data_IF_787234143981
#
_entry.id   IF_787234143981
#
_cell.length_a   1.000
_cell.length_b   1.000
_cell.length_c   1.000
_cell.angle_alpha   90.00
_cell.angle_beta   90.00
_cell.angle_gamma   90.00
#
_symmetry.space_group_name_H-M   'P 1'
#
loop_
_entity.id
_entity.type
_entity.pdbx_description
1 polymer ?
#
# COMPACT_ATOMS: atom_id res chain seq x y z
N UNK A 1 -12.22 3.36 -4.89
CA UNK A 1 -13.07 2.86 -4.07
C UNK A 1 -12.75 2.75 -2.46
N UNK A 2 -13.13 2.88 -1.24
CA UNK A 2 -13.21 3.09 -0.10
C UNK A 2 -14.19 1.95 0.73
N UNK A 3 -13.69 1.05 1.28
CA UNK A 3 -14.52 0.16 2.40
C UNK A 3 -14.97 1.15 3.55
N UNK A 4 -16.47 0.86 3.35
CA UNK A 4 -17.46 1.53 4.82
C UNK A 4 -17.71 0.70 5.54
N UNK A 5 -17.87 -0.69 5.27
CA UNK A 5 -18.26 -1.21 6.57
C UNK A 5 -18.06 -2.81 6.17
N UNK A 6 -17.84 -3.73 6.99
CA UNK A 6 -17.97 -5.31 6.82
C UNK A 6 -18.34 -5.73 8.05
N UNK A 7 -19.29 -7.05 7.80
CA UNK A 7 -19.84 -7.57 9.01
C UNK A 7 -20.17 -9.00 8.41
N UNK A 8 -19.56 -9.62 9.51
CA UNK A 8 -19.05 -11.12 9.71
C UNK A 8 -20.45 -12.01 10.48
N UNK A 9 -21.39 -12.50 9.66
CA UNK A 9 -22.21 -13.26 10.14
C UNK A 9 -21.64 -14.60 10.75
N UNK A 10 -22.25 -14.70 11.65
CA UNK A 10 -21.74 -16.36 12.66
C UNK A 10 -22.73 -17.32 12.35
N UNK A 11 -22.85 -18.44 12.39
CA UNK A 11 -23.42 -19.96 12.62
C UNK A 11 -23.97 -19.68 13.94
N UNK A 12 -23.69 -18.79 14.67
CA UNK A 12 -24.48 -18.78 16.10
C UNK A 12 -25.47 -17.95 15.93
N UNK A 13 -26.12 -16.37 14.52
CA UNK A 13 -26.80 -15.72 14.52
C UNK A 13 -26.08 -14.13 14.93
N UNK A 14 -24.98 -14.06 15.40
CA UNK A 14 -24.31 -13.13 16.21
C UNK A 14 -23.16 -12.51 14.60
N UNK A 15 -23.24 -10.82 14.74
CA UNK A 15 -22.59 -10.28 14.13
C UNK A 15 -21.36 -9.62 14.80
N UNK A 16 -20.56 -9.37 13.65
CA UNK A 16 -18.98 -8.36 14.38
C UNK A 16 -19.00 -7.42 12.99
N UNK A 17 -18.91 -6.19 13.19
CA UNK A 17 -18.57 -5.13 12.19
C UNK A 17 -17.61 -4.81 12.27
N UNK A 18 -16.60 -4.34 11.21
CA UNK A 18 -15.26 -3.96 10.73
C UNK A 18 -15.54 -3.02 9.94
N UNK A 19 -14.32 -2.08 9.95
CA UNK A 19 -14.24 -0.98 9.04
C UNK A 19 -12.96 -0.97 8.38
N UNK A 20 -12.74 -2.28 8.02
CA UNK A 20 -11.16 -2.72 7.43
C UNK A 20 -11.35 -3.68 7.09
N UNK A 21 -10.65 -4.52 5.71
CA UNK A 21 -10.29 -5.80 5.37
C UNK A 21 -9.59 -6.37 7.18
N UNK A 22 -8.56 -5.70 7.19
CA UNK A 22 -7.54 -6.16 8.06
C UNK A 22 -8.19 -6.66 9.43
N UNK A 23 -9.23 -5.65 9.93
CA UNK A 23 -9.69 -5.76 11.30
C UNK A 23 -10.52 -7.12 11.06
N UNK A 24 -11.55 -7.28 10.06
CA UNK A 24 -12.13 -8.14 9.10
C UNK A 24 -11.27 -9.92 9.29
N UNK A 25 -10.22 -10.02 8.51
CA UNK A 25 -9.38 -10.88 9.31
C UNK A 25 -8.65 -11.09 10.49
N UNK A 26 -8.70 -10.34 10.81
CA UNK A 26 -8.13 -10.52 12.43
C UNK A 26 -9.39 -10.99 13.21
N UNK A 27 -10.53 -10.27 12.88
CA UNK A 27 -11.76 -11.15 13.81
C UNK A 27 -11.99 -12.32 13.59
N UNK A 28 -12.12 -12.96 11.88
CA UNK A 28 -12.50 -14.14 11.87
C UNK A 28 -11.45 -15.25 12.44
N UNK A 29 -10.07 -15.07 12.76
CA UNK A 29 -8.94 -16.15 13.33
C UNK A 29 -9.34 -15.96 14.90
N UNK A 30 -9.42 -14.56 15.51
CA UNK A 30 -9.75 -14.18 17.04
C UNK A 30 -11.27 -15.14 17.36
N UNK A 31 -12.13 -15.40 16.34
CA UNK A 31 -13.55 -15.88 16.45
C UNK A 31 -13.65 -17.54 16.58
N UNK A 32 -12.83 -17.58 15.59
CA UNK A 32 -12.65 -19.47 15.08
C UNK A 32 -11.62 -19.83 16.76
N UNK A 33 -10.55 -19.44 17.21
CA UNK A 33 -10.40 -19.48 18.59
C UNK A 33 -11.89 -19.70 19.50
N UNK A 34 -12.57 -19.64 19.12
CA UNK A 34 -13.54 -19.31 20.54
C UNK A 34 -14.77 -20.34 19.56
N UNK A 35 -14.73 -21.24 18.44
CA UNK A 35 -15.53 -21.98 17.54
C UNK A 35 -16.43 -21.41 17.07
N UNK A 36 -16.32 -20.12 17.04
CA UNK A 36 -17.67 -19.23 16.47
C UNK A 36 -17.19 -19.48 14.27
N UNK A 37 -18.15 -19.97 13.95
CA UNK A 37 -18.24 -20.21 12.14
C UNK A 37 -18.59 -19.13 11.65
N UNK A 38 -18.17 -18.59 10.60
CA UNK A 38 -18.49 -17.58 9.56
C UNK A 38 -19.03 -17.91 8.67
N UNK A 39 -20.66 -17.69 8.48
CA UNK A 39 -21.49 -18.21 7.30
C UNK A 39 -21.47 -17.18 6.31
N UNK A 40 -21.46 -15.90 6.68
CA UNK A 40 -21.30 -14.68 5.55
C UNK A 40 -20.49 -13.77 5.65
N UNK A 41 -20.06 -13.05 4.70
CA UNK A 41 -19.53 -11.55 5.22
C UNK A 41 -20.33 -10.61 3.76
N UNK A 42 -20.61 -9.39 4.61
CA UNK A 42 -21.25 -8.38 4.03
C UNK A 42 -20.36 -7.29 3.86
N UNK A 43 -20.47 -6.79 2.80
CA UNK A 43 -19.22 -5.36 2.13
C UNK A 43 -19.80 -4.24 1.81
N UNK A 44 -19.67 -3.12 2.04
CA UNK A 44 -20.20 -2.11 1.79
C UNK A 44 -18.92 -1.27 1.40
N UNK A 45 -19.17 -0.67 0.32
CA UNK A 45 -17.69 0.69 -0.07
C UNK A 45 -18.40 1.44 -1.60
N UNK A 46 -17.74 2.55 -1.07
CA UNK A 46 -18.20 3.92 -1.76
C UNK A 46 -16.92 4.09 -2.63
N UNK A 47 -17.26 4.28 -4.25
CA UNK A 47 -16.48 4.96 -4.99
C UNK A 47 -16.21 6.80 -4.79
N UNK A 48 -15.38 7.42 -5.64
CA UNK A 48 -14.90 8.52 -6.22
C UNK A 48 -16.08 9.15 -6.01
N UNK A 49 -16.91 9.07 -6.83
CA UNK A 49 -18.73 9.43 -7.24
C UNK A 49 -19.33 9.39 -6.19
N UNK A 50 -19.17 9.13 -4.96
CA UNK A 50 -20.60 8.93 -3.78
C UNK A 50 -20.85 7.12 -4.17
N UNK A 51 -20.80 6.52 -5.24
CA UNK A 51 -21.77 5.13 -5.58
C UNK A 51 -21.42 4.08 -4.48
N UNK A 52 -22.83 3.91 -3.52
CA UNK A 52 -22.47 2.64 -2.72
C UNK A 52 -22.75 1.05 -3.63
N UNK A 53 -21.36 0.41 -3.37
CA UNK A 53 -21.56 -0.89 -3.41
C UNK A 53 -21.73 -1.97 -2.48
N UNK A 54 -22.61 -2.98 -2.37
CA UNK A 54 -22.73 -3.84 -1.26
C UNK A 54 -23.36 -5.16 -2.10
N UNK A 55 -22.07 -5.78 -1.60
CA UNK A 55 -22.12 -7.61 -1.74
C UNK A 55 -21.99 -8.56 -0.40
N UNK A 56 -23.04 -9.48 -0.96
CA UNK A 56 -23.39 -10.44 0.30
C UNK A 56 -22.15 -11.52 -0.19
N UNK A 57 -21.41 -12.27 0.41
CA UNK A 57 -20.66 -13.29 0.41
C UNK A 57 -21.71 -14.28 1.15
N UNK A 58 -22.08 -15.51 1.01
CA UNK A 58 -22.65 -16.49 1.56
C UNK A 58 -21.46 -18.02 1.47
N UNK A 59 -21.18 -18.81 2.42
CA UNK A 59 -20.49 -19.70 2.74
C UNK A 59 -21.49 -20.80 3.00
N UNK A 60 -20.93 -21.96 1.88
CA UNK A 60 -20.96 -23.13 3.09
C UNK A 60 -20.07 -23.81 3.34
N UNK A 61 -18.60 -23.43 2.89
CA UNK A 61 -17.49 -23.67 4.14
C UNK A 61 -16.33 -22.60 3.97
N UNK A 62 -15.90 -22.53 5.16
CA UNK A 62 -15.00 -21.53 5.56
C UNK A 62 -13.88 -21.84 6.07
N UNK A 63 -12.67 -21.41 5.04
CA UNK A 63 -11.16 -21.64 5.06
C UNK A 63 -10.03 -20.56 5.50
N UNK A 64 -9.54 -20.14 6.93
CA UNK A 64 -8.80 -19.60 7.49
C UNK A 64 -7.76 -20.08 8.27
N UNK A 65 -6.02 -19.85 7.19
CA UNK A 65 -4.97 -19.99 7.82
C UNK A 65 -4.20 -18.61 8.19
N UNK A 66 -3.51 -18.72 9.32
CA UNK A 66 -2.86 -17.50 9.74
C UNK A 66 -1.12 -18.31 9.68
N UNK A 67 0.07 -17.91 9.22
CA UNK A 67 1.36 -18.01 9.31
C UNK A 67 2.24 -17.29 9.86
N UNK A 68 3.14 -17.66 10.59
CA UNK A 68 4.30 -16.53 11.24
C UNK A 68 5.17 -16.97 10.17
N UNK A 69 5.44 -15.58 9.16
CA UNK A 69 6.62 -15.16 8.33
C UNK A 69 7.73 -14.60 9.36
N UNK A 70 8.87 -14.82 9.03
CA UNK A 70 10.35 -14.78 9.16
C UNK A 70 10.35 -12.99 8.66
N UNK A 71 10.92 -12.16 10.05
CA UNK A 71 11.30 -10.76 9.74
C UNK A 71 12.13 -10.78 8.26
N UNK A 72 12.73 -11.69 8.01
CA UNK A 72 13.56 -11.69 6.64
C UNK A 72 12.51 -11.02 5.86
N UNK A 73 11.51 -11.76 5.56
CA UNK A 73 10.52 -11.85 4.44
C UNK A 73 9.64 -11.08 4.30
N UNK A 74 9.20 -10.42 5.85
CA UNK A 74 8.46 -9.36 5.88
C UNK A 74 9.38 -8.28 5.72
N UNK A 75 10.64 -8.12 5.52
CA UNK A 75 11.55 -6.62 5.36
C UNK A 75 11.44 -7.29 3.84
N UNK A 76 10.97 -7.58 3.22
CA UNK A 76 11.16 -8.10 1.91
C UNK A 76 10.30 -7.99 1.11
N UNK A 77 9.23 -8.20 1.60
CA UNK A 77 7.77 -8.26 1.23
C UNK A 77 6.91 -6.61 1.23
N UNK A 78 7.92 -5.89 2.46
CA UNK A 78 7.98 -4.54 2.75
C UNK A 78 8.69 -3.57 1.78
N UNK A 79 9.54 -4.66 1.12
CA UNK A 79 10.92 -3.53 0.34
C UNK A 79 10.75 -3.50 -1.08
N UNK A 80 9.56 -3.09 -1.27
CA UNK A 80 9.80 -2.37 -2.58
C UNK A 80 9.88 -0.62 -2.28
N UNK A 81 11.02 -0.46 -1.81
CA UNK A 81 11.29 1.19 -0.97
C UNK A 81 10.95 2.08 -2.75
N UNK A 82 10.04 3.33 -0.99
CA UNK A 82 9.43 4.10 -2.42
C UNK A 82 10.39 4.91 -2.73
N UNK A 83 9.99 5.70 -4.21
CA UNK A 83 10.93 6.74 -4.62
C UNK A 83 11.74 7.28 -3.69
N UNK A 84 10.81 7.87 -2.74
CA UNK A 84 11.12 9.17 -1.88
C UNK A 84 12.35 8.61 -0.65
N UNK A 85 11.81 7.28 -0.34
CA UNK A 85 12.54 6.75 0.65
C UNK A 85 14.17 6.62 0.11
N UNK A 86 14.20 6.07 -0.99
CA UNK A 86 15.28 5.98 -1.99
C UNK A 86 16.17 6.65 -1.93
N UNK A 87 15.78 8.23 -2.35
CA UNK A 87 16.44 9.50 -2.68
C UNK A 87 16.66 10.40 -1.39
N UNK A 88 15.75 9.99 0.12
CA UNK A 88 16.61 10.05 1.33
C UNK A 88 17.67 9.38 1.28
N UNK A 89 17.78 7.88 1.39
CA UNK A 89 19.03 7.27 1.69
C UNK A 89 19.95 7.72 1.17
N UNK A 90 20.22 7.85 0.13
CA UNK A 90 21.15 8.53 -0.74
C UNK A 90 21.40 9.57 -0.68
N UNK A 91 21.10 10.28 0.68
CA UNK A 91 21.38 11.83 0.96
C UNK A 91 20.83 13.02 -0.58
N UNK A 92 19.95 12.53 -1.70
CA UNK A 92 19.65 13.36 -2.53
C UNK A 92 18.85 14.35 -2.09
N UNK A 93 18.22 14.21 -0.87
CA UNK A 93 16.80 15.02 -0.85
C UNK A 93 16.66 15.07 0.84
N UNK A 94 16.44 15.64 1.60
CA UNK A 94 15.98 15.40 2.90
C UNK A 94 14.65 15.16 3.16
N UNK A 95 14.63 14.89 4.50
CA UNK A 95 13.08 14.42 5.20
C UNK A 95 12.11 15.58 4.96
N UNK A 96 12.59 16.87 5.57
CA UNK A 96 11.70 17.55 5.11
C UNK A 96 11.08 18.08 3.54
N UNK A 97 12.09 17.94 2.71
CA UNK A 97 12.18 17.97 1.35
C UNK A 97 11.08 17.45 1.04
N UNK A 98 11.19 15.86 1.08
CA UNK A 98 10.53 14.51 0.95
C UNK A 98 8.64 15.19 1.36
N UNK A 99 8.66 15.64 2.40
CA UNK A 99 7.55 16.31 3.15
C UNK A 99 7.03 17.14 2.73
N UNK A 100 7.38 17.94 2.24
CA UNK A 100 6.89 18.99 1.98
C UNK A 100 6.51 18.30 -0.01
N UNK A 101 7.26 17.63 -0.79
CA UNK A 101 6.93 17.30 -2.03
C UNK A 101 5.68 16.30 -1.96
N UNK A 102 5.31 15.69 -0.55
CA UNK A 102 4.60 15.04 -1.35
C UNK A 102 3.37 15.63 -0.48
N UNK A 103 3.20 16.62 0.62
CA UNK A 103 2.21 17.68 0.41
C UNK A 103 1.56 18.33 -0.98
N UNK A 104 2.77 18.59 -1.82
CA UNK A 104 2.38 18.68 -2.65
C UNK A 104 1.66 18.06 -3.87
N UNK A 105 2.23 16.81 -3.67
CA UNK A 105 1.74 15.57 -4.94
C UNK A 105 -0.03 15.00 -4.07
N UNK A 106 -0.13 15.11 -3.00
CA UNK A 106 -1.25 14.89 -2.35
C UNK A 106 -2.44 15.73 -3.04
N UNK A 107 -2.10 17.23 -2.97
CA UNK A 107 -2.76 18.35 -2.57
C UNK A 107 -3.16 18.27 -4.71
N UNK A 108 -2.17 18.34 -5.08
CA UNK A 108 -2.41 18.09 -6.61
C UNK A 108 -2.15 17.38 -7.49
N UNK A 109 -2.09 16.09 -7.11
CA UNK A 109 -1.95 14.93 -7.87
C UNK A 109 -1.01 14.51 -8.81
N UNK A 110 0.34 15.60 -8.93
CA UNK A 110 1.45 15.41 -9.61
C UNK A 110 2.50 14.42 -9.16
N UNK A 111 3.06 14.19 -10.16
CA UNK A 111 4.03 12.65 -9.78
C UNK A 111 5.23 13.07 -8.99
N UNK A 112 5.73 12.65 -7.95
CA UNK A 112 6.38 13.38 -6.40
C UNK A 112 7.81 13.42 -7.64
N UNK A 113 8.05 12.79 -8.17
CA UNK A 113 9.40 13.14 -9.28
C UNK A 113 9.49 14.16 -9.85
N UNK A 114 8.62 14.85 -10.53
CA UNK A 114 8.38 16.03 -11.17
C UNK A 114 8.30 17.05 -10.09
N UNK A 115 7.83 16.94 -9.01
CA UNK A 115 7.32 17.75 -7.88
C UNK A 115 9.31 18.02 -7.52
N UNK A 116 10.26 17.25 -7.30
CA UNK A 116 11.44 17.25 -6.77
C UNK A 116 12.54 18.15 -7.47
N UNK A 117 11.95 17.13 -8.96
CA UNK A 117 12.84 18.28 -9.81
C UNK A 117 12.30 20.01 -10.26
N UNK A 118 10.74 20.17 -9.89
CA UNK A 118 10.72 21.28 -9.93
C UNK A 118 11.15 22.23 -9.15
N UNK A 119 11.38 21.76 -7.80
CA UNK A 119 11.90 22.24 -6.91
C UNK A 119 12.97 22.84 -6.71
N UNK A 120 14.14 22.06 -7.59
CA UNK A 120 15.33 22.00 -7.26
C UNK A 120 15.81 21.31 -6.47
N UNK A 121 15.55 19.85 -6.03
CA UNK A 121 15.59 19.13 -5.18
C UNK A 121 16.01 17.99 -5.68
N UNK A 122 16.20 17.63 -6.61
CA UNK A 122 16.83 16.68 -7.53
C UNK A 122 16.75 17.00 -8.92
N UNK A 123 17.66 16.33 -9.59
CA UNK A 123 18.05 16.39 -11.41
C UNK A 123 17.20 15.22 -11.39
N UNK A 124 16.82 14.99 -13.09
CA UNK A 124 16.12 14.18 -13.63
C UNK A 124 16.89 12.80 -13.98
N UNK A 125 18.23 13.05 -14.03
CA UNK A 125 19.15 11.94 -13.11
C UNK A 125 18.40 11.28 -12.13
N UNK A 126 19.13 11.72 -11.29
CA UNK A 126 18.83 10.98 -9.71
C UNK A 126 17.50 10.37 -9.72
N UNK A 127 16.48 11.24 -10.40
CA UNK A 127 15.09 10.63 -9.93
C UNK A 127 15.07 9.24 -10.74
N UNK A 128 15.98 9.38 -11.99
CA UNK A 128 15.50 7.86 -12.90
C UNK A 128 16.62 6.77 -12.20
N UNK A 129 17.91 7.17 -11.36
CA UNK A 129 18.75 6.51 -11.16
C UNK A 129 18.08 5.75 -9.46
N UNK A 130 17.18 6.29 -9.23
CA UNK A 130 16.20 5.98 -7.69
C UNK A 130 15.35 5.33 -8.27
N UNK A 131 14.24 4.98 -9.29
CA UNK A 131 13.45 4.71 -9.85
C UNK A 131 14.22 3.26 -10.62
N UNK A 132 15.21 3.19 -10.92
CA UNK A 132 15.74 1.95 -11.59
C UNK A 132 16.22 1.24 -10.09
N UNK A 133 16.78 1.42 -9.20
CA UNK A 133 17.35 1.07 -7.89
C UNK A 133 15.77 0.41 -7.18
N UNK A 134 14.77 1.24 -7.25
CA UNK A 134 13.44 1.06 -7.03
C UNK A 134 13.03 -0.12 -7.73
N UNK A 135 13.76 -0.65 -9.10
CA UNK A 135 12.67 -1.64 -9.50
C UNK A 135 13.91 -3.48 -9.78
N UNK A 136 15.07 -2.79 -8.86
CA UNK A 136 16.06 -3.36 -9.17
C UNK A 136 17.44 -3.76 -10.46
N UNK A 137 17.17 -2.94 -11.12
CA UNK A 137 18.15 -2.31 -12.44
C UNK A 137 19.23 -1.19 -11.99
N UNK A 138 20.30 -2.00 -12.06
CA UNK A 138 21.64 -1.27 -12.24
C UNK A 138 21.90 -0.55 -13.42
N UNK A 139 21.56 0.84 -13.59
CA UNK A 139 22.42 1.73 -14.51
C UNK A 139 23.66 2.37 -14.73
N UNK A 140 24.56 1.98 -15.20
CA UNK A 140 25.83 2.71 -15.28
C UNK A 140 25.57 4.47 -15.10
N UNK A 141 26.32 4.91 -14.00
CA UNK A 141 25.98 6.19 -13.82
C UNK A 141 27.09 7.29 -15.03
N UNK A 142 27.35 6.62 -15.84
CA UNK A 142 28.17 7.32 -17.12
C UNK A 142 27.50 6.86 -18.28
N UNK A 143 26.24 5.99 -18.42
CA UNK A 143 25.35 6.13 -19.24
C UNK A 143 24.85 7.67 -20.13
N UNK A 144 24.50 8.46 -19.26
CA UNK A 144 24.31 9.82 -19.67
C UNK A 144 25.11 10.58 -19.96
N UNK A 145 26.93 10.49 -19.82
CA UNK A 145 27.73 11.25 -20.18
C UNK A 145 28.38 10.98 -21.74
N UNK A 146 27.48 9.83 -22.50
CA UNK A 146 27.79 9.57 -23.98
C UNK A 146 27.63 10.21 -25.08
N UNK A 147 27.31 11.44 -24.79
CA UNK A 147 26.68 12.70 -25.79
C UNK A 147 27.17 13.73 -26.18
N UNK A 148 28.65 13.84 -25.99
CA UNK A 148 29.43 14.85 -26.50
C UNK A 148 30.37 13.99 -27.70
N UNK A 149 30.39 13.62 -28.79
CA UNK A 149 30.85 14.04 -30.04
C UNK A 149 30.27 14.60 -31.56
#
# INVERSE_FOLDING_TARGET
>A
MKLLECKIQFLDGKNVECVSLEQMLKTVFKEKKHNRIPVSFELSAIDEDGIVYRTKLNFVEFSAEQRVVDKKILSQLAQQKLLGQILVEEKIITKEQLEEAVEIQTKYKEKLGEILVKFGYCTPQQILLALAKQIGVEIDPNFFKKKEK
#
